data_IF_125704701873
#
_entry.id   IF_125704701873
#
_cell.length_a   1.000
_cell.length_b   1.000
_cell.length_c   1.000
_cell.angle_alpha   90.00
_cell.angle_beta   90.00
_cell.angle_gamma   90.00
#
_symmetry.space_group_name_H-M   'P 1'
#
loop_
_entity.id
_entity.type
_entity.pdbx_description
1 polymer ?
#
# COMPACT_ATOMS: atom_id res chain seq x y z
N UNK A 1 19.42 -21.40 -24.76
CA UNK A 1 18.97 -20.90 -23.72
C UNK A 1 17.34 -21.23 -23.68
N UNK A 2 16.56 -21.74 -22.43
CA UNK A 2 15.19 -22.33 -23.01
C UNK A 2 14.54 -21.24 -22.50
N UNK A 3 13.20 -21.28 -23.12
CA UNK A 3 11.89 -19.98 -23.41
C UNK A 3 12.16 -19.74 -22.28
N UNK A 4 11.89 -20.26 -20.62
CA UNK A 4 11.62 -19.55 -19.88
C UNK A 4 12.43 -18.47 -19.06
N UNK A 5 13.83 -19.11 -19.94
CA UNK A 5 14.97 -18.08 -19.34
C UNK A 5 14.72 -16.58 -19.73
N UNK A 6 14.61 -16.83 -21.59
CA UNK A 6 14.16 -15.68 -21.90
C UNK A 6 13.08 -14.48 -22.02
N UNK A 7 12.11 -15.47 -21.50
CA UNK A 7 10.96 -14.78 -21.04
C UNK A 7 10.80 -13.74 -19.23
N UNK A 8 11.80 -14.97 -18.82
CA UNK A 8 12.38 -13.83 -17.36
C UNK A 8 13.32 -12.79 -17.17
N UNK A 9 14.00 -12.28 -18.32
CA UNK A 9 14.74 -11.44 -18.78
C UNK A 9 14.32 -10.86 -19.68
N UNK A 10 12.93 -10.78 -20.15
CA UNK A 10 12.30 -9.95 -21.39
C UNK A 10 11.41 -8.87 -20.26
N UNK A 11 10.35 -9.67 -19.13
CA UNK A 11 9.93 -9.08 -18.43
C UNK A 11 10.91 -8.19 -17.55
N UNK A 12 11.67 -8.39 -16.87
CA UNK A 12 12.75 -7.39 -15.92
C UNK A 12 12.91 -6.32 -16.63
N UNK A 13 13.48 -6.29 -18.20
CA UNK A 13 13.69 -5.54 -19.11
C UNK A 13 12.66 -4.61 -19.21
N UNK A 14 11.74 -5.41 -19.34
CA UNK A 14 10.00 -4.23 -19.47
C UNK A 14 10.17 -3.48 -18.33
N UNK A 15 10.04 -4.17 -17.25
CA UNK A 15 9.97 -3.31 -16.03
C UNK A 15 11.04 -2.16 -15.49
N UNK A 16 12.13 -2.28 -16.12
CA UNK A 16 13.20 -1.67 -15.52
C UNK A 16 13.26 -0.13 -16.82
N UNK A 17 12.84 -0.64 -18.09
CA UNK A 17 12.82 0.55 -19.02
C UNK A 17 14.50 1.03 -19.57
N UNK A 18 14.31 1.44 -20.89
CA UNK A 18 15.53 1.62 -21.57
C UNK A 18 16.69 2.43 -20.75
N UNK A 19 15.93 3.12 -20.21
CA UNK A 19 17.16 4.42 -19.46
C UNK A 19 17.76 4.01 -18.12
N UNK A 20 17.05 3.37 -17.28
CA UNK A 20 17.85 2.28 -16.30
C UNK A 20 18.64 0.88 -16.58
N UNK A 21 18.02 0.49 -18.09
CA UNK A 21 19.25 -0.70 -18.51
C UNK A 21 20.30 0.35 -19.33
N UNK A 22 20.42 1.54 -19.61
CA UNK A 22 21.40 2.23 -20.14
C UNK A 22 22.41 2.90 -19.39
N UNK A 23 21.57 3.10 -17.84
CA UNK A 23 22.54 3.64 -16.65
C UNK A 23 23.22 2.25 -16.35
N UNK A 24 22.73 1.79 -15.81
CA UNK A 24 23.66 0.04 -15.24
C UNK A 24 24.36 -0.44 -16.31
N UNK A 25 24.23 -0.38 -18.07
CA UNK A 25 25.42 -1.03 -18.60
C UNK A 25 26.55 -0.01 -18.67
N UNK A 26 26.33 1.35 -18.37
CA UNK A 26 27.21 2.56 -18.21
C UNK A 26 27.84 2.36 -16.75
N UNK A 27 27.35 1.51 -15.75
CA UNK A 27 28.30 1.80 -14.44
C UNK A 27 28.61 0.46 -14.27
N UNK A 28 28.55 -0.48 -15.21
CA UNK A 28 29.02 -1.76 -15.28
C UNK A 28 30.25 -1.99 -16.90
N UNK A 29 30.06 -0.94 -17.16
CA UNK A 29 31.42 -1.32 -18.21
C UNK A 29 31.80 -2.12 -19.56
N UNK A 30 32.44 -1.65 -20.24
CA UNK A 30 32.72 -2.68 -21.02
C UNK A 30 32.00 -3.29 -22.06
N UNK A 31 31.95 -4.56 -22.26
CA UNK A 31 30.95 -5.43 -23.74
C UNK A 31 29.96 -5.13 -23.19
N UNK A 32 29.31 -5.23 -21.64
CA UNK A 32 27.92 -5.29 -21.17
C UNK A 32 27.29 -3.67 -21.68
N UNK A 33 28.01 -2.68 -21.92
CA UNK A 33 27.31 -1.35 -22.18
C UNK A 33 26.81 -1.33 -23.23
N UNK A 34 27.77 -1.95 -24.29
CA UNK A 34 27.33 -2.21 -26.00
C UNK A 34 26.02 -2.91 -25.72
N UNK A 35 25.99 -4.23 -25.50
CA UNK A 35 24.83 -4.96 -25.04
C UNK A 35 23.50 -4.16 -24.30
N UNK A 36 23.55 -3.55 -23.69
CA UNK A 36 23.20 -2.60 -23.05
C UNK A 36 22.45 -2.06 -23.77
N UNK A 37 23.37 -1.15 -24.66
CA UNK A 37 22.56 -0.04 -24.95
C UNK A 37 21.95 -0.72 -26.39
N UNK A 38 22.05 -1.56 -26.57
CA UNK A 38 21.31 -2.86 -28.16
C UNK A 38 20.24 -3.09 -27.61
N UNK A 39 20.18 -3.96 -26.31
CA UNK A 39 18.85 -3.99 -25.43
C UNK A 39 17.94 -2.86 -24.99
N UNK A 40 18.10 -1.92 -24.72
CA UNK A 40 17.64 -0.59 -24.64
C UNK A 40 16.95 0.02 -25.65
N UNK A 41 17.80 -0.02 -26.90
CA UNK A 41 17.07 0.34 -28.37
C UNK A 41 15.97 -0.99 -28.51
N UNK A 42 15.97 -1.93 -28.50
CA UNK A 42 15.08 -2.80 -28.35
C UNK A 42 14.01 -2.84 -27.46
N UNK A 43 14.23 -2.69 -26.48
CA UNK A 43 13.00 -2.34 -25.41
C UNK A 43 12.34 -1.08 -25.90
N UNK A 44 12.95 0.21 -26.00
CA UNK A 44 12.27 1.60 -26.88
C UNK A 44 11.73 0.95 -27.53
N UNK A 45 12.27 0.51 -29.02
CA UNK A 45 11.98 0.50 -30.38
C UNK A 45 10.02 -0.52 -29.70
N UNK A 46 9.91 -1.54 -28.93
CA UNK A 46 9.16 -2.56 -28.99
C UNK A 46 8.19 -1.71 -28.14
N UNK A 47 8.08 -0.86 -26.82
CA UNK A 47 6.99 -0.17 -26.65
C UNK A 47 6.52 0.87 -27.11
N UNK A 48 7.48 1.84 -28.23
CA UNK A 48 6.81 2.37 -28.87
C UNK A 48 5.79 2.19 -30.24
N UNK A 49 6.49 1.21 -30.53
CA UNK A 49 5.66 0.37 -31.77
C UNK A 49 4.31 -0.83 -31.21
N UNK A 50 4.06 -1.09 -29.96
CA UNK A 50 3.12 -2.41 -29.62
C UNK A 50 2.32 -1.77 -28.02
N UNK A 51 1.04 -2.42 -28.15
CA UNK A 51 0.54 -2.20 -26.96
C UNK A 51 1.53 -3.33 -26.06
N UNK A 52 0.87 -2.79 -24.60
CA UNK A 52 1.51 -3.67 -23.48
C UNK A 52 1.17 -5.18 -23.62
N UNK A 53 0.59 -5.67 -24.21
CA UNK A 53 0.44 -7.58 -23.98
C UNK A 53 1.11 -8.24 -25.02
N UNK A 54 1.64 -7.10 -25.77
CA UNK A 54 2.60 -7.71 -27.01
C UNK A 54 4.45 -7.76 -26.92
N UNK A 55 4.10 -6.72 -25.95
CA UNK A 55 5.75 -6.12 -25.95
C UNK A 55 6.61 -7.25 -25.30
N UNK A 56 6.17 -8.35 -24.48
CA UNK A 56 7.33 -9.34 -23.57
C UNK A 56 7.12 -10.30 -25.36
N UNK A 57 6.59 -10.51 -25.84
CA UNK A 57 6.25 -11.86 -26.98
C UNK A 57 7.50 -11.51 -27.88
N UNK A 58 7.20 -9.76 -28.57
CA UNK A 58 7.97 -9.67 -29.61
C UNK A 58 9.74 -9.20 -28.93
N UNK A 59 10.03 -9.20 -27.97
CA UNK A 59 11.39 -8.90 -27.25
C UNK A 59 12.07 -10.27 -26.82
N UNK A 60 10.93 -11.27 -26.50
CA UNK A 60 11.54 -12.39 -26.50
C UNK A 60 12.29 -12.82 -28.39
N UNK A 61 11.52 -12.62 -29.11
CA UNK A 61 11.77 -12.89 -30.25
C UNK A 61 12.56 -12.13 -30.78
N UNK A 62 13.08 -10.92 -30.87
CA UNK A 62 14.09 -10.39 -31.04
C UNK A 62 15.56 -10.67 -30.22
N UNK A 63 15.23 -11.31 -28.95
CA UNK A 63 16.69 -11.78 -28.36
C UNK A 63 16.85 -12.96 -28.16
N UNK A 64 15.70 -13.79 -28.76
CA UNK A 64 16.45 -15.20 -29.55
C UNK A 64 17.15 -15.19 -30.70
N UNK A 65 17.42 -14.03 -31.56
CA UNK A 65 18.30 -13.68 -32.44
C UNK A 65 19.73 -13.36 -32.23
N UNK A 66 20.03 -12.76 -30.89
CA UNK A 66 20.85 -12.61 -30.34
C UNK A 66 22.66 -13.47 -30.40
N UNK A 67 23.66 -13.13 -30.42
CA UNK A 67 24.71 -13.99 -30.25
C UNK A 67 24.98 -14.15 -28.68
N UNK A 68 25.21 -15.75 -28.25
CA UNK A 68 26.22 -16.85 -27.01
C UNK A 68 26.64 -15.62 -26.01
N UNK A 69 27.38 -14.65 -27.00
CA UNK A 69 28.11 -14.07 -25.28
C UNK A 69 27.28 -13.00 -25.37
N UNK A 70 26.23 -11.89 -26.33
CA UNK A 70 25.51 -10.66 -25.42
C UNK A 70 24.55 -11.12 -24.61
N UNK A 71 23.90 -13.22 -24.78
CA UNK A 71 22.83 -13.65 -24.12
C UNK A 71 23.51 -13.68 -22.46
N UNK A 72 24.98 -13.99 -22.63
CA UNK A 72 25.96 -14.08 -20.90
C UNK A 72 25.39 -12.92 -20.44
N UNK A 73 25.54 -11.68 -21.66
CA UNK A 73 25.86 -10.41 -20.96
C UNK A 73 24.81 -10.11 -20.39
N UNK A 74 23.54 -10.68 -20.76
CA UNK A 74 22.03 -10.11 -20.14
C UNK A 74 22.00 -10.87 -19.29
N UNK A 75 21.99 -11.72 -18.85
CA UNK A 75 21.93 -12.57 -17.68
C UNK A 75 22.91 -11.48 -16.46
N UNK A 76 23.92 -11.10 -16.55
CA UNK A 76 24.81 -10.10 -16.05
C UNK A 76 23.82 -9.00 -15.80
N UNK A 77 23.23 -8.53 -16.73
CA UNK A 77 22.72 -7.48 -16.63
C UNK A 77 21.53 -7.58 -16.26
N UNK A 78 20.72 -8.58 -16.07
CA UNK A 78 19.47 -9.01 -15.50
C UNK A 78 19.48 -9.03 -13.72
N UNK A 79 20.52 -9.85 -13.27
CA UNK A 79 21.07 -10.15 -11.96
C UNK A 79 21.21 -8.79 -11.37
N UNK A 80 21.92 -7.60 -11.72
CA UNK A 80 22.32 -6.42 -11.94
C UNK A 80 20.99 -5.54 -11.23
N UNK A 81 20.07 -5.75 -12.50
CA UNK A 81 18.87 -4.96 -12.08
C UNK A 81 17.68 -5.46 -11.28
N UNK A 82 17.69 -7.13 -10.98
CA UNK A 82 16.96 -7.68 -9.91
C UNK A 82 17.47 -7.12 -8.41
N UNK A 83 19.04 -7.01 -8.32
CA UNK A 83 19.72 -6.85 -7.45
C UNK A 83 19.47 -4.92 -6.59
N UNK A 84 19.32 -3.80 -8.04
CA UNK A 84 19.17 -2.70 -7.55
C UNK A 84 17.40 -2.90 -7.16
N UNK A 85 16.51 -3.79 -7.93
CA UNK A 85 15.08 -3.62 -7.70
C UNK A 85 14.95 -4.30 -6.28
N UNK A 86 15.44 -4.85 -5.76
CA UNK A 86 15.84 -5.26 -4.48
C UNK A 86 16.26 -4.47 -3.38
N UNK A 87 17.88 -3.72 -3.38
CA UNK A 87 17.61 -2.68 -2.62
C UNK A 87 16.77 -1.35 -2.71
N UNK A 88 16.08 -0.91 -3.83
CA UNK A 88 15.23 -0.04 -3.51
C UNK A 88 13.71 -0.23 -3.13
N UNK A 89 13.75 -1.81 -2.90
CA UNK A 89 12.52 -2.23 -2.40
C UNK A 89 12.96 -2.00 -0.59
N UNK A 90 14.25 -2.17 -0.33
CA UNK A 90 14.25 -2.48 0.95
C UNK A 90 14.56 -1.25 1.56
N UNK A 91 14.82 -0.44 0.86
CA UNK A 91 14.93 1.65 1.22
C UNK A 91 13.71 1.98 1.12
N UNK A 92 12.43 1.68 0.55
CA UNK A 92 11.23 1.92 0.72
C UNK A 92 10.85 1.79 1.82
N UNK A 93 10.86 -0.04 1.88
CA UNK A 93 10.29 -0.29 3.41
C UNK A 93 10.88 0.17 4.46
N UNK A 94 12.04 0.77 4.24
CA UNK A 94 12.81 0.71 5.57
C UNK A 94 12.28 2.05 6.13
N UNK A 95 12.00 3.21 5.23
CA UNK A 95 11.42 4.72 5.14
C UNK A 95 10.24 4.53 5.48
N UNK A 96 9.38 4.04 5.16
CA UNK A 96 8.07 3.24 5.46
C UNK A 96 7.51 2.65 6.73
N UNK A 97 9.02 2.33 7.55
CA UNK A 97 9.05 2.04 8.75
C UNK A 97 9.31 2.98 9.79
N UNK A 98 10.60 3.65 9.19
CA UNK A 98 11.00 4.78 9.94
C UNK A 98 9.91 5.63 10.41
N UNK A 99 8.94 5.96 9.69
CA UNK A 99 8.10 7.01 9.26
C UNK A 99 6.83 6.52 10.30
N UNK A 100 6.46 5.41 9.85
CA UNK A 100 5.69 4.60 11.06
C UNK A 100 6.25 4.48 12.42
N UNK A 101 7.43 4.12 12.83
CA UNK A 101 8.35 4.34 14.16
C UNK A 101 8.21 5.93 14.85
N UNK A 102 8.57 6.67 14.11
CA UNK A 102 8.79 8.46 14.35
C UNK A 102 7.17 8.54 14.87
N UNK A 103 6.37 7.93 13.85
CA UNK A 103 4.76 8.51 14.11
C UNK A 103 4.30 7.85 15.60
N UNK A 104 4.19 6.87 16.03
CA UNK A 104 4.28 5.26 17.24
C UNK A 104 5.24 6.45 17.72
N UNK A 105 6.44 6.79 18.23
CA UNK A 105 7.30 7.58 19.37
C UNK A 105 6.79 9.01 19.65
N UNK A 106 5.97 9.90 18.98
CA UNK A 106 5.22 10.96 18.72
C UNK A 106 3.55 10.61 19.66
N UNK A 107 3.26 9.77 19.23
CA UNK A 107 1.98 8.94 20.33
C UNK A 107 2.05 8.70 21.63
N UNK A 108 3.34 8.01 21.62
CA UNK A 108 4.01 7.40 22.66
C UNK A 108 4.38 8.55 23.93
N UNK A 109 4.88 9.68 23.06
CA UNK A 109 5.88 11.03 24.05
C UNK A 109 4.38 11.50 24.46
N UNK A 110 3.13 11.86 23.38
CA UNK A 110 1.89 12.32 23.97
C UNK A 110 1.24 11.63 25.19
N UNK A 111 1.20 10.05 25.28
CA UNK A 111 0.77 9.61 26.59
C UNK A 111 1.55 9.25 27.27
N UNK A 112 2.77 9.67 27.78
CA UNK A 112 3.99 9.99 28.47
C UNK A 112 3.87 11.38 28.47
N UNK A 113 3.38 12.09 28.36
CA UNK A 113 3.30 13.69 29.20
C UNK A 113 2.55 13.68 30.61
N UNK A 114 4.05 14.70 30.95
CA UNK A 114 3.82 14.64 32.25
C UNK A 114 2.72 15.65 32.68
N UNK A 115 2.14 16.53 31.72
CA UNK A 115 1.08 17.25 32.16
C UNK A 115 -0.35 16.40 31.16
N UNK A 116 -1.33 16.42 32.35
CA UNK A 116 -2.09 15.06 32.80
C UNK A 116 -3.46 15.92 31.67
N UNK A 117 -3.38 17.23 31.04
CA UNK A 117 -4.14 17.78 30.18
C UNK A 117 -4.06 16.88 29.13
N UNK A 118 -2.84 17.00 28.32
CA UNK A 118 -2.57 16.38 26.98
C UNK A 118 -2.40 15.30 26.94
N UNK A 119 -1.81 14.21 28.00
CA UNK A 119 -2.54 12.59 28.44
C UNK A 119 -3.99 12.16 28.00
N UNK A 120 -4.77 13.02 28.93
CA UNK A 120 -5.93 12.53 29.01
C UNK A 120 -6.70 13.42 27.83
N UNK A 121 -6.22 14.08 26.89
CA UNK A 121 -7.08 14.90 25.61
C UNK A 121 -7.56 13.85 24.56
N UNK A 122 -6.85 12.73 23.94
CA UNK A 122 -6.92 12.03 22.87
C UNK A 122 -7.92 10.99 23.65
N UNK A 123 -7.55 10.43 25.25
CA UNK A 123 -8.86 9.55 25.58
C UNK A 123 -10.50 9.92 25.80
N UNK A 124 -9.96 11.18 26.05
CA UNK A 124 -11.08 12.03 26.23
C UNK A 124 -12.13 12.36 25.01
N UNK A 125 -12.00 12.74 23.86
CA UNK A 125 -12.18 13.13 22.68
C UNK A 125 -12.81 11.76 22.45
N UNK A 126 -12.01 10.74 22.49
CA UNK A 126 -13.10 8.90 22.12
C UNK A 126 -14.16 8.82 23.07
N UNK A 127 -14.14 8.74 23.98
CA UNK A 127 -14.84 8.83 24.62
C UNK A 127 -16.30 9.72 24.59
N UNK A 128 -16.24 10.84 24.69
CA UNK A 128 -17.31 11.46 23.94
C UNK A 128 -18.05 11.29 22.79
N UNK A 129 -16.86 11.67 22.07
CA UNK A 129 -17.47 11.31 20.68
C UNK A 129 -18.23 10.05 20.54
N UNK A 130 -18.11 8.94 21.26
CA UNK A 130 -18.75 7.32 21.41
C UNK A 130 -20.08 7.88 22.57
N UNK A 131 -20.03 8.35 23.24
CA UNK A 131 -20.94 9.10 23.97
C UNK A 131 -22.08 9.93 22.98
N UNK A 132 -21.38 10.86 22.46
CA UNK A 132 -22.54 11.49 21.52
C UNK A 132 -22.84 10.91 20.29
N UNK A 133 -22.63 10.12 19.66
CA UNK A 133 -23.24 8.87 18.84
C UNK A 133 -24.21 8.15 19.49
N UNK A 134 -23.72 7.25 20.65
CA UNK A 134 -24.60 6.55 21.29
C UNK A 134 -26.08 7.78 21.41
N UNK A 135 -26.12 8.75 22.47
CA UNK A 135 -27.20 9.70 22.37
C UNK A 135 -27.95 10.25 21.56
N UNK A 136 -26.85 10.27 19.84
CA UNK A 136 -27.63 10.81 19.14
C UNK A 136 -28.81 9.76 18.63
N UNK A 137 -28.88 8.58 18.76
CA UNK A 137 -28.96 7.26 17.79
C UNK A 137 -30.41 6.69 19.02
N UNK A 138 -29.62 6.91 20.68
CA UNK A 138 -31.18 6.75 21.61
C UNK A 138 -31.73 7.69 21.43
N UNK A 139 -31.55 9.21 21.49
CA UNK A 139 -32.48 9.91 21.51
C UNK A 139 -33.46 9.76 20.52
N UNK A 140 -32.76 9.49 18.94
CA UNK A 140 -34.01 9.83 18.13
C UNK A 140 -35.01 7.95 17.78
N UNK A 141 -34.14 7.20 18.57
CA UNK A 141 -34.88 5.42 18.17
C UNK A 141 -36.00 5.63 19.51
N UNK A 142 -35.74 6.07 20.40
CA UNK A 142 -36.66 5.92 21.69
C UNK A 142 -38.20 7.82 21.41
N UNK A 143 -37.31 8.30 20.83
CA UNK A 143 -38.33 9.50 19.81
C UNK A 143 -39.43 9.07 18.80
N UNK A 144 -38.92 7.62 17.91
CA UNK A 144 -39.57 7.18 17.14
C UNK A 144 -40.89 6.55 18.10
N UNK A 145 -40.16 5.76 19.11
CA UNK A 145 -41.03 4.79 19.78
C UNK A 145 -41.94 5.73 20.84
N UNK A 146 -41.40 6.99 21.65
CA UNK A 146 -42.73 7.81 21.94
C UNK A 146 -44.02 8.19 21.02
N UNK A 147 -43.25 8.56 19.56
CA UNK A 147 -43.67 9.04 18.76
C UNK A 147 -45.45 7.69 18.20
N UNK A 148 -44.70 6.46 17.90
CA UNK A 148 -46.04 6.08 17.49
C UNK A 148 -46.59 5.27 18.51
N UNK A 149 -46.46 5.57 20.12
CA UNK A 149 -47.49 5.68 21.43
C UNK A 149 -48.21 6.87 21.32
N UNK A 150 -47.63 8.20 21.08
CA UNK A 150 -48.85 9.33 21.06
C UNK A 150 -49.43 8.79 19.64
N UNK A 151 -48.71 8.46 18.52
CA UNK A 151 -49.98 8.48 17.15
C UNK A 151 -50.89 7.10 17.25
N UNK A 152 -51.28 6.26 18.42
CA UNK A 152 -51.70 5.68 19.00
C UNK A 152 -52.89 6.25 19.70
N UNK A 153 -52.47 6.99 19.94
CA UNK A 153 -53.06 8.02 21.11
C UNK A 153 -54.26 8.69 20.39
N UNK A 154 -53.69 9.45 19.00
CA UNK A 154 -54.77 10.26 18.38
C UNK A 154 -53.60 11.76 18.45
N UNK A 155 -52.30 11.85 18.91
CA UNK A 155 -51.50 13.07 19.29
C UNK A 155 -50.42 12.22 17.87
N UNK A 156 -50.30 13.44 16.55
CA UNK A 156 -49.16 13.69 15.84
C UNK A 156 -47.67 13.77 16.64
N UNK A 157 -46.62 13.03 16.89
CA UNK A 157 -45.45 13.07 16.83
C UNK A 157 -44.83 12.39 16.20
N UNK A 158 -43.69 13.01 15.37
CA UNK A 158 -43.23 12.80 13.97
C UNK A 158 -41.17 12.91 14.69
N UNK A 159 -40.59 11.96 14.76
CA UNK A 159 -39.18 11.64 14.98
C UNK A 159 -38.45 11.06 14.10
N UNK A 160 -37.64 11.98 13.11
CA UNK A 160 -36.70 11.59 12.22
C UNK A 160 -35.96 9.94 12.88
N UNK A 161 -35.40 9.16 11.74
CA UNK A 161 -34.73 7.84 12.14
C UNK A 161 -33.43 8.48 12.30
N UNK A 162 -32.30 7.94 13.34
CA UNK A 162 -31.03 7.93 13.21
C UNK A 162 -30.57 7.89 11.77
N UNK A 163 -29.84 8.58 11.36
CA UNK A 163 -28.68 8.64 9.99
C UNK A 163 -27.47 8.16 10.18
N UNK A 164 -27.23 6.98 9.51
CA UNK A 164 -26.38 6.35 9.33
C UNK A 164 -25.07 7.30 9.31
N UNK A 165 -24.99 8.45 8.36
CA UNK A 165 -23.47 9.03 7.89
C UNK A 165 -23.71 10.37 9.25
N UNK A 166 -24.85 11.02 10.15
CA UNK A 166 -24.34 11.57 11.12
C UNK A 166 -24.02 10.45 12.21
N UNK A 167 -24.08 9.44 12.48
CA UNK A 167 -23.98 8.57 13.58
C UNK A 167 -22.76 7.99 13.32
N UNK A 168 -21.79 7.98 12.05
CA UNK A 168 -20.77 7.34 11.65
C UNK A 168 -19.67 8.69 11.69
N UNK A 169 -20.19 10.19 11.47
CA UNK A 169 -19.46 11.42 11.70
C UNK A 169 -19.02 11.55 13.22
N UNK A 170 -20.39 11.02 13.86
CA UNK A 170 -20.05 11.14 15.57
C UNK A 170 -19.33 10.41 15.91
N UNK A 171 -19.32 8.92 15.40
CA UNK A 171 -18.39 7.99 16.02
C UNK A 171 -16.91 7.94 15.76
N UNK A 172 -16.66 8.67 14.25
CA UNK A 172 -14.93 9.12 13.79
C UNK A 172 -13.92 9.09 14.69
N UNK A 173 -13.72 10.17 15.94
CA UNK A 173 -12.47 10.20 16.39
C UNK A 173 -12.67 8.93 17.59
N UNK A 174 -13.45 8.29 18.11
CA UNK A 174 -13.77 7.08 18.91
C UNK A 174 -13.20 5.64 18.09
N UNK A 175 -13.50 5.44 16.75
CA UNK A 175 -13.11 4.67 16.06
C UNK A 175 -11.13 4.93 15.42
N UNK A 176 -11.41 5.90 15.43
CA UNK A 176 -9.99 6.62 14.69
C UNK A 176 -9.10 6.45 15.98
N UNK A 177 -9.26 6.40 17.74
CA UNK A 177 -8.60 6.33 18.77
C UNK A 177 -8.04 4.36 18.80
N UNK A 178 -9.29 3.86 18.25
CA UNK A 178 -8.96 2.56 18.44
C UNK A 178 -8.57 1.55 17.40
N UNK A 179 -8.37 2.47 16.37
CA UNK A 179 -7.14 2.37 15.38
C UNK A 179 -8.18 1.63 13.71
N UNK A 180 -9.27 1.39 14.17
CA UNK A 180 -10.29 0.92 13.18
C UNK A 180 -10.28 2.55 12.03
N UNK A 181 -9.04 2.47 11.02
CA UNK A 181 -9.18 3.05 10.12
C UNK A 181 -9.58 3.12 8.59
N UNK A 182 -9.98 1.44 8.59
CA UNK A 182 -10.03 1.15 7.06
C UNK A 182 -11.18 -0.42 7.51
N UNK A 183 -12.04 -0.64 7.01
CA UNK A 183 -12.43 -2.07 7.08
C UNK A 183 -11.33 -3.44 6.81
N UNK A 184 -10.27 -2.97 5.98
CA UNK A 184 -8.88 -3.62 5.88
C UNK A 184 -8.14 -3.31 6.90
N UNK A 185 -8.73 -3.42 7.91
CA UNK A 185 -8.06 -3.22 9.66
C UNK A 185 -7.97 -4.24 10.46
N UNK A 186 -8.48 -5.49 9.91
CA UNK A 186 -8.89 -7.14 9.91
C UNK A 186 -7.96 -7.71 9.35
N UNK A 187 -6.43 -6.80 10.26
CA UNK A 187 -5.34 -8.04 9.60
C UNK A 187 -5.69 -9.20 10.77
N UNK A 188 -4.99 -10.16 10.02
CA UNK A 188 -4.85 -11.98 10.60
C UNK A 188 -4.14 -12.03 11.68
N UNK A 189 -3.60 -10.70 12.42
CA UNK A 189 -2.66 -10.66 13.10
C UNK A 189 -2.88 -9.47 13.65
N UNK A 190 -2.74 -9.68 15.60
CA UNK A 190 -2.46 -8.79 16.58
C UNK A 190 -1.47 -8.01 16.37
N UNK A 191 -1.28 -6.52 16.24
CA UNK A 191 -0.92 -5.72 16.18
C UNK A 191 0.13 -5.32 16.93
N UNK A 192 0.29 -6.08 17.83
CA UNK A 192 1.50 -6.77 18.72
C UNK A 192 2.78 -7.49 18.03
N UNK A 193 3.88 -6.54 18.54
CA UNK A 193 5.09 -6.99 17.62
C UNK A 193 5.56 -8.50 17.37
N UNK A 194 5.12 -9.20 18.20
CA UNK A 194 5.63 -10.52 18.47
C UNK A 194 4.75 -11.36 17.64
N UNK A 195 4.27 -11.22 16.71
CA UNK A 195 3.56 -12.20 16.13
C UNK A 195 4.20 -12.13 14.61
N UNK A 196 4.37 -10.97 14.05
CA UNK A 196 5.55 -10.89 12.88
C UNK A 196 6.59 -11.75 12.38
N UNK A 197 6.85 -11.97 13.01
CA UNK A 197 8.31 -13.10 13.07
C UNK A 197 8.29 -14.41 12.76
N UNK A 198 7.06 -15.27 12.95
CA UNK A 198 6.71 -16.18 12.64
C UNK A 198 6.82 -16.38 10.98
N UNK A 199 6.65 -15.80 10.34
CA UNK A 199 5.93 -16.18 8.88
C UNK A 199 7.41 -15.77 7.98
N UNK A 200 8.64 -17.04 8.16
CA UNK A 200 9.52 -17.13 7.42
C UNK A 200 8.87 -17.68 6.31
N UNK A 201 8.83 -17.98 4.30
CA UNK A 201 8.44 -18.76 3.84
C UNK A 201 8.65 -20.13 4.22
N UNK A 202 7.67 -20.90 3.78
CA UNK A 202 7.79 -22.61 3.36
C UNK A 202 8.35 -22.13 2.40
#
# INVERSE_FOLDING_TARGET
>A
MDPLTLSGIASVLLKAGPGLIRSVGRWFGGGTSAAADSVAGMVESVRESLPDTEQQRVLEQKMATLSPEQLVQLDTLKVQLQQLDVERQKLVLADRQAAHHEQQETIRNGDNATDSYVRQTRPLLARLSCYSSLAYVLLLSCGQIAGAIAGARGITLHMPSPDWDITLMLLTPALGYLGVRTLDGFARYSKSSRHKISAGPK
#
